data_IF_773795108260
#
_entry.id   IF_773795108260
#
_cell.length_a   1.000
_cell.length_b   1.000
_cell.length_c   1.000
_cell.angle_alpha   90.00
_cell.angle_beta   90.00
_cell.angle_gamma   90.00
#
_symmetry.space_group_name_H-M   'P 1'
#
loop_
_entity.id
_entity.type
_entity.pdbx_description
1 polymer ?
#
# COMPACT_ATOMS: atom_id res chain seq x y z
N UNK A 1 -31.92 -2.01 24.78
CA UNK A 1 -30.22 -1.15 24.65
C UNK A 1 -29.32 -1.46 23.36
N UNK A 2 -29.65 -1.31 22.14
CA UNK A 2 -29.20 0.00 21.79
C UNK A 2 -27.94 -0.39 21.28
N UNK A 3 -27.56 -0.86 20.33
CA UNK A 3 -26.14 -0.24 19.05
C UNK A 3 -26.74 -0.09 17.60
N UNK A 4 -27.01 0.68 16.95
CA UNK A 4 -27.44 1.48 16.36
C UNK A 4 -26.57 1.85 15.46
N UNK A 5 -25.59 1.28 14.70
CA UNK A 5 -24.26 1.81 13.99
C UNK A 5 -24.98 2.92 13.12
N UNK A 6 -24.66 3.96 12.92
CA UNK A 6 -24.60 5.30 12.28
C UNK A 6 -24.03 4.43 10.74
N UNK A 7 -24.59 4.46 9.82
CA UNK A 7 -24.49 4.79 8.19
C UNK A 7 -24.21 6.00 7.53
N UNK A 8 -23.41 7.24 8.14
CA UNK A 8 -23.17 8.23 7.42
C UNK A 8 -22.50 8.27 6.12
N UNK A 9 -22.93 8.66 5.47
CA UNK A 9 -22.84 8.69 3.91
C UNK A 9 -21.28 9.48 3.06
N UNK A 10 -20.38 8.82 2.71
CA UNK A 10 -19.51 9.46 1.86
C UNK A 10 -20.43 10.39 0.89
N UNK A 11 -20.16 11.61 1.20
CA UNK A 11 -20.78 12.36 0.43
C UNK A 11 -19.81 12.76 -0.97
N UNK A 12 -19.69 11.76 -1.39
CA UNK A 12 -18.80 12.26 -2.94
C UNK A 12 -19.25 13.31 -3.04
N UNK A 13 -18.50 14.73 -3.24
CA UNK A 13 -18.86 16.12 -3.89
C UNK A 13 -18.64 15.82 -5.27
N UNK A 14 -19.35 15.48 -5.92
CA UNK A 14 -19.53 15.88 -7.56
C UNK A 14 -19.54 17.16 -7.56
N UNK A 15 -18.60 17.85 -7.78
CA UNK A 15 -18.47 19.19 -8.60
C UNK A 15 -19.46 19.03 -9.64
N UNK A 16 -20.69 20.21 -9.35
CA UNK A 16 -21.77 20.28 -10.54
C UNK A 16 -20.97 21.20 -11.47
N UNK A 17 -20.79 20.19 -12.60
CA UNK A 17 -20.18 20.88 -13.97
C UNK A 17 -21.59 21.80 -14.31
N UNK A 18 -21.93 22.68 -13.60
CA UNK A 18 -22.53 23.29 -14.61
C UNK A 18 -22.34 24.42 -15.62
N UNK A 19 -22.51 23.18 -16.18
CA UNK A 19 -22.36 23.99 -18.09
C UNK A 19 -23.43 25.09 -18.08
N UNK A 20 -23.48 26.40 -17.59
CA UNK A 20 -24.12 27.52 -17.60
C UNK A 20 -24.07 27.92 -18.92
N UNK A 21 -25.05 27.36 -19.92
CA UNK A 21 -25.27 27.53 -21.56
C UNK A 21 -25.66 29.07 -20.86
N UNK A 22 -24.96 30.09 -21.01
CA UNK A 22 -24.98 31.76 -21.34
C UNK A 22 -26.21 31.55 -22.02
N UNK A 23 -27.15 32.23 -22.56
CA UNK A 23 -27.89 32.81 -23.44
C UNK A 23 -26.88 33.58 -23.93
N UNK A 24 -26.39 33.07 -25.22
CA UNK A 24 -25.98 33.90 -26.42
C UNK A 24 -26.83 34.40 -26.86
N UNK A 25 -26.91 35.85 -26.42
CA UNK A 25 -27.37 36.54 -26.76
C UNK A 25 -26.15 37.88 -26.92
N UNK A 26 -25.07 38.22 -27.64
CA UNK A 26 -24.64 39.16 -28.26
C UNK A 26 -25.92 39.82 -29.14
N UNK A 27 -26.45 40.49 -28.56
CA UNK A 27 -27.38 41.60 -29.35
C UNK A 27 -26.71 42.74 -29.64
N UNK A 28 -25.87 42.97 -30.87
CA UNK A 28 -25.27 44.16 -31.49
C UNK A 28 -26.80 44.97 -31.73
N UNK A 29 -26.35 46.41 -31.69
CA UNK A 29 -27.10 47.70 -31.53
C UNK A 29 -27.38 46.92 -33.34
N UNK A 30 -28.90 47.62 -33.24
CA UNK A 30 -29.22 47.90 -34.75
C UNK A 30 -30.96 47.46 -35.23
N UNK A 31 -31.44 48.77 -35.23
CA UNK A 31 -32.85 48.64 -35.50
C UNK A 31 -33.98 48.26 -34.78
N UNK A 32 -34.74 49.13 -33.86
CA UNK A 32 -35.99 49.16 -34.03
C UNK A 32 -36.56 50.41 -34.26
N UNK A 33 -36.93 51.10 -35.47
CA UNK A 33 -37.67 51.87 -36.16
C UNK A 33 -39.06 51.28 -35.63
N UNK A 34 -39.61 51.75 -34.06
CA UNK A 34 -40.32 51.52 -33.78
C UNK A 34 -41.22 52.59 -32.53
N UNK A 35 -42.21 53.04 -32.95
CA UNK A 35 -42.80 53.79 -32.03
C UNK A 35 -42.60 53.80 -30.33
N UNK A 36 -41.92 54.75 -29.75
CA UNK A 36 -42.02 55.05 -28.22
C UNK A 36 -43.63 55.55 -28.04
N UNK A 37 -44.68 54.79 -27.85
CA UNK A 37 -45.38 55.05 -27.20
C UNK A 37 -45.72 54.67 -26.36
N UNK A 38 -45.60 55.94 -24.74
CA UNK A 38 -46.56 56.27 -23.71
C UNK A 38 -46.26 57.40 -23.03
N UNK A 39 -47.58 58.35 -23.76
CA UNK A 39 -47.88 59.09 -22.81
C UNK A 39 -49.36 59.70 -22.85
N UNK A 40 -49.40 60.22 -21.53
CA UNK A 40 -50.62 60.69 -21.39
C UNK A 40 -51.66 60.70 -21.68
N UNK A 41 -53.17 60.44 -22.32
CA UNK A 41 -54.05 60.70 -22.57
C UNK A 41 -55.13 61.33 -21.69
N UNK A 42 -54.90 62.51 -21.07
CA UNK A 42 -56.00 63.53 -20.83
C UNK A 42 -55.45 64.87 -21.19
N UNK A 43 -56.55 65.48 -22.20
CA UNK A 43 -56.15 66.80 -23.05
C UNK A 43 -54.92 67.18 -23.37
N UNK A 44 -54.90 66.49 -24.98
CA UNK A 44 -54.15 67.07 -25.89
C UNK A 44 -53.09 68.06 -25.92
N UNK A 45 -52.07 67.16 -24.57
CA UNK A 45 -50.24 68.14 -24.74
C UNK A 45 -49.74 66.47 -24.27
N UNK A 46 -48.96 66.30 -25.10
CA UNK A 46 -47.63 65.36 -24.92
C UNK A 46 -46.69 65.53 -23.69
N UNK A 47 -47.33 65.31 -22.13
CA UNK A 47 -46.19 65.45 -21.38
C UNK A 47 -45.19 64.28 -20.97
N UNK A 48 -44.12 64.81 -21.79
CA UNK A 48 -42.64 63.67 -21.07
C UNK A 48 -42.34 63.51 -19.65
N UNK A 49 -42.97 62.27 -18.85
CA UNK A 49 -42.77 62.72 -17.59
C UNK A 49 -41.36 62.53 -17.43
N UNK A 50 -40.86 63.76 -17.01
CA UNK A 50 -39.39 63.37 -16.93
C UNK A 50 -38.90 62.38 -15.66
N UNK A 51 -39.63 62.46 -14.76
CA UNK A 51 -39.44 61.13 -13.33
C UNK A 51 -39.28 59.96 -14.09
N UNK A 52 -40.25 59.24 -14.51
CA UNK A 52 -40.33 58.34 -15.48
C UNK A 52 -38.84 57.95 -15.99
N UNK A 53 -39.09 58.92 -17.25
CA UNK A 53 -37.73 59.07 -18.34
C UNK A 53 -36.14 58.82 -17.27
N UNK A 54 -36.29 59.57 -16.13
CA UNK A 54 -35.15 59.12 -15.84
C UNK A 54 -34.95 57.72 -15.12
N UNK A 55 -35.85 57.13 -14.50
CA UNK A 55 -35.84 55.59 -13.65
C UNK A 55 -35.52 55.27 -15.06
N UNK A 56 -36.18 54.92 -16.56
CA UNK A 56 -35.61 53.91 -17.18
C UNK A 56 -34.60 53.99 -17.09
N UNK A 57 -33.92 55.41 -17.98
CA UNK A 57 -32.43 55.37 -18.06
C UNK A 57 -31.44 54.89 -17.32
N UNK A 58 -31.49 55.55 -15.45
CA UNK A 58 -31.16 54.20 -14.38
C UNK A 58 -31.17 53.50 -14.64
N UNK A 59 -31.86 52.41 -14.60
CA UNK A 59 -32.32 50.94 -15.16
C UNK A 59 -31.47 50.60 -16.07
N UNK A 60 -31.28 51.45 -17.31
CA UNK A 60 -30.66 50.98 -17.98
C UNK A 60 -28.94 51.21 -18.34
N UNK A 61 -28.67 52.08 -17.24
CA UNK A 61 -27.47 51.92 -16.89
C UNK A 61 -27.05 50.78 -15.78
N UNK A 62 -27.58 50.03 -15.50
CA UNK A 62 -27.21 48.84 -14.49
C UNK A 62 -26.34 48.38 -15.05
N UNK A 63 -25.12 47.65 -14.53
CA UNK A 63 -24.49 46.61 -14.99
C UNK A 63 -23.91 45.58 -13.80
N UNK A 64 -24.22 44.52 -14.50
CA UNK A 64 -24.28 43.84 -13.16
C UNK A 64 -23.21 42.85 -12.96
N UNK A 65 -21.79 43.18 -14.07
CA UNK A 65 -20.71 42.75 -14.13
C UNK A 65 -19.47 43.86 -13.69
N UNK A 66 -19.85 45.18 -13.34
CA UNK A 66 -18.98 46.16 -12.74
C UNK A 66 -19.01 46.75 -11.04
N UNK A 67 -17.98 47.12 -10.80
CA UNK A 67 -18.29 47.51 -9.62
C UNK A 67 -19.32 48.59 -8.84
N UNK A 68 -19.74 49.40 -9.96
CA UNK A 68 -20.83 50.20 -9.63
C UNK A 68 -22.39 49.52 -9.92
N UNK A 69 -22.49 48.26 -9.84
CA UNK A 69 -23.30 47.82 -9.93
C UNK A 69 -24.62 48.27 -8.51
N UNK A 70 -23.85 48.00 -7.74
CA UNK A 70 -24.73 48.21 -6.12
C UNK A 70 -25.11 49.75 -6.01
N UNK A 71 -24.46 50.60 -6.44
CA UNK A 71 -24.60 52.18 -6.58
C UNK A 71 -25.97 52.35 -7.98
N UNK A 72 -25.35 51.87 -8.70
CA UNK A 72 -26.56 51.99 -9.81
C UNK A 72 -27.44 51.51 -9.58
N UNK A 73 -27.90 50.66 -8.87
CA UNK A 73 -29.10 49.52 -8.33
C UNK A 73 -29.92 50.11 -7.53
N UNK A 74 -28.72 50.69 -6.34
CA UNK A 74 -29.52 51.23 -5.30
C UNK A 74 -30.30 53.00 -5.49
N UNK A 75 -29.54 53.48 -6.80
CA UNK A 75 -30.00 54.48 -7.38
C UNK A 75 -31.15 55.08 -8.17
N UNK A 76 -31.22 53.17 -9.03
CA UNK A 76 -32.48 53.11 -9.74
C UNK A 76 -33.79 52.58 -8.70
N UNK A 77 -33.46 51.85 -7.82
CA UNK A 77 -34.17 51.14 -6.62
C UNK A 77 -35.23 53.04 -5.91
N UNK A 78 -34.14 53.54 -5.60
CA UNK A 78 -34.92 54.99 -5.10
C UNK A 78 -35.66 55.75 -5.80
N UNK A 79 -35.16 55.85 -7.25
CA UNK A 79 -35.75 56.76 -7.57
C UNK A 79 -37.27 56.08 -8.27
N UNK A 80 -37.36 55.02 -8.97
CA UNK A 80 -38.12 54.01 -9.23
C UNK A 80 -39.45 54.35 -8.04
N UNK A 81 -38.96 53.89 -6.48
CA UNK A 81 -39.74 54.31 -4.91
C UNK A 81 -40.73 55.40 -4.86
N UNK A 82 -39.19 56.89 -5.45
CA UNK A 82 -39.83 58.48 -5.13
C UNK A 82 -41.11 58.58 -6.27
N UNK A 83 -41.17 57.71 -7.22
CA UNK A 83 -42.63 58.18 -8.04
C UNK A 83 -43.48 57.22 -7.74
N UNK A 84 -45.24 58.36 -8.07
CA UNK A 84 -46.46 58.11 -8.05
C UNK A 84 -47.03 57.01 -8.49
N UNK A 85 -47.85 56.42 -7.66
CA UNK A 85 -48.36 55.08 -8.13
C UNK A 85 -48.64 54.85 -9.15
N UNK A 86 -49.37 56.05 -10.16
CA UNK A 86 -49.38 56.72 -11.38
C UNK A 86 -48.61 56.44 -12.35
N UNK A 87 -47.02 57.06 -12.20
CA UNK A 87 -45.75 56.86 -12.48
C UNK A 87 -45.42 55.64 -12.68
N UNK A 88 -45.54 54.86 -11.72
CA UNK A 88 -44.73 53.66 -11.77
C UNK A 88 -45.45 52.81 -12.75
N UNK A 89 -46.31 52.66 -13.19
CA UNK A 89 -47.58 52.10 -14.17
C UNK A 89 -46.32 52.36 -15.99
N UNK A 90 -46.23 53.57 -15.65
CA UNK A 90 -45.02 54.48 -17.41
C UNK A 90 -43.98 54.09 -17.22
N UNK A 91 -43.25 53.26 -16.43
CA UNK A 91 -41.84 52.88 -16.18
C UNK A 91 -42.07 51.35 -17.18
N UNK A 92 -41.01 51.42 -18.29
CA UNK A 92 -40.97 50.46 -18.68
C UNK A 92 -40.25 49.08 -18.78
N UNK A 93 -39.36 49.42 -18.40
CA UNK A 93 -38.58 48.48 -18.13
C UNK A 93 -38.06 47.84 -16.42
N UNK A 94 -39.23 48.20 -15.55
CA UNK A 94 -39.76 47.46 -14.37
C UNK A 94 -38.99 45.88 -14.28
N UNK A 95 -39.23 45.12 -15.33
CA UNK A 95 -39.08 43.85 -15.53
C UNK A 95 -37.42 43.46 -14.91
N UNK A 96 -36.93 44.43 -16.05
CA UNK A 96 -35.08 44.72 -15.96
C UNK A 96 -34.73 44.82 -14.28
N UNK A 97 -35.05 45.77 -13.74
CA UNK A 97 -34.82 46.38 -12.20
C UNK A 97 -35.46 45.36 -11.32
N UNK A 98 -36.60 44.49 -11.54
CA UNK A 98 -36.97 43.39 -10.47
C UNK A 98 -36.12 42.14 -11.20
N UNK A 99 -35.00 41.93 -11.91
CA UNK A 99 -33.91 41.25 -12.26
C UNK A 99 -32.61 41.14 -11.78
N UNK A 100 -32.48 42.73 -11.36
CA UNK A 100 -31.04 43.44 -11.17
C UNK A 100 -31.34 42.87 -9.13
N UNK A 101 -32.30 43.01 -8.80
CA UNK A 101 -32.85 43.05 -7.33
C UNK A 101 -32.58 41.28 -7.23
N UNK A 102 -32.87 40.93 -8.30
CA UNK A 102 -32.83 39.14 -7.99
C UNK A 102 -31.64 39.02 -7.61
N UNK A 103 -30.28 39.30 -9.02
CA UNK A 103 -28.90 38.99 -9.41
C UNK A 103 -28.00 39.57 -7.96
N UNK A 104 -28.82 40.89 -7.31
CA UNK A 104 -28.12 41.57 -5.76
C UNK A 104 -28.80 40.29 -4.75
N UNK A 105 -29.41 39.70 -4.67
CA UNK A 105 -29.79 38.58 -3.61
C UNK A 105 -29.19 37.32 -3.47
N UNK A 106 -28.59 36.82 -5.32
CA UNK A 106 -27.67 35.75 -5.70
C UNK A 106 -26.19 36.46 -5.09
N UNK A 107 -25.92 37.77 -5.64
CA UNK A 107 -24.06 38.11 -5.61
C UNK A 107 -24.05 37.88 -3.66
N UNK A 108 -25.34 38.22 -2.80
CA UNK A 108 -25.04 38.24 -0.90
C UNK A 108 -25.09 36.78 -0.41
N UNK A 109 -26.07 35.84 -1.70
CA UNK A 109 -26.01 34.55 -0.95
C UNK A 109 -24.50 34.21 -0.91
N UNK A 110 -23.68 34.15 -2.54
CA UNK A 110 -22.18 33.90 -3.16
C UNK A 110 -20.93 34.30 -1.97
N UNK A 111 -21.34 36.07 -1.98
CA UNK A 111 -20.77 36.26 -0.85
C UNK A 111 -20.61 35.90 0.68
N UNK A 112 -21.89 35.76 1.20
CA UNK A 112 -21.82 35.42 2.30
C UNK A 112 -21.14 33.68 2.55
N UNK A 113 -21.48 33.30 1.86
CA UNK A 113 -20.37 31.71 1.40
C UNK A 113 -18.95 31.44 1.50
N UNK A 114 -18.36 32.52 0.94
CA UNK A 114 -17.13 32.95 1.11
C UNK A 114 -16.67 33.41 2.56
N UNK A 115 -17.73 34.19 3.16
CA UNK A 115 -16.99 34.78 3.94
C UNK A 115 -17.72 33.63 5.38
N UNK A 116 -18.13 32.70 5.31
CA UNK A 116 -18.83 31.60 6.46
C UNK A 116 -17.41 30.62 6.17
N UNK A 117 -17.25 30.58 5.01
CA UNK A 117 -16.14 29.87 4.57
C UNK A 117 -14.69 30.52 5.11
N UNK A 118 -14.45 31.52 5.39
CA UNK A 118 -13.12 32.37 5.71
C UNK A 118 -13.21 32.22 7.60
N UNK A 119 -14.23 32.59 7.76
CA UNK A 119 -14.64 32.66 8.69
C UNK A 119 -14.79 31.15 9.95
N UNK A 120 -14.55 30.03 9.38
CA UNK A 120 -15.07 28.65 9.15
C UNK A 120 -13.25 28.24 9.65
N UNK A 121 -12.60 29.13 8.92
CA UNK A 121 -11.07 28.54 9.20
C UNK A 121 -10.61 29.02 10.40
N UNK A 122 -10.10 28.25 10.93
CA UNK A 122 -8.99 27.69 12.19
C UNK A 122 -7.75 28.92 11.40
N UNK A 123 -6.90 29.75 11.81
CA UNK A 123 -5.38 30.20 11.75
C UNK A 123 -4.64 29.10 12.16
N UNK A 124 -4.74 28.20 13.20
CA UNK A 124 -4.03 27.32 14.04
C UNK A 124 -3.83 25.65 13.07
N UNK A 125 -5.23 25.83 12.39
CA UNK A 125 -5.18 24.01 11.84
C UNK A 125 -4.42 23.97 10.67
N UNK A 126 -3.76 22.74 10.58
CA UNK A 126 -2.81 22.03 9.75
C UNK A 126 -3.20 22.69 8.03
N UNK A 127 -4.47 22.90 7.81
CA UNK A 127 -5.43 23.05 5.98
C UNK A 127 -5.61 24.84 5.94
N UNK A 128 -5.08 25.53 7.16
CA UNK A 128 -5.64 26.82 6.99
C UNK A 128 -4.88 27.13 5.49
N UNK A 129 -4.18 27.48 5.19
CA UNK A 129 -3.19 27.81 3.90
C UNK A 129 -4.00 27.17 2.95
N UNK A 130 -4.17 26.09 2.95
CA UNK A 130 -4.75 25.45 1.96
C UNK A 130 -6.39 25.67 1.76
N UNK A 131 -6.87 25.99 2.48
CA UNK A 131 -8.46 26.41 2.79
C UNK A 131 -8.84 28.23 2.41
N UNK A 132 -7.86 28.95 2.82
CA UNK A 132 -7.99 30.17 2.07
C UNK A 132 -7.12 30.29 0.77
N UNK A 133 -6.25 29.85 0.49
CA UNK A 133 -5.86 29.64 -1.12
C UNK A 133 -6.85 29.59 -1.94
N UNK A 134 -7.59 27.78 -1.75
CA UNK A 134 -9.03 27.72 -2.53
C UNK A 134 -10.13 28.99 -2.81
N UNK A 135 -10.11 29.64 -1.48
CA UNK A 135 -11.31 30.79 -1.49
C UNK A 135 -10.82 31.65 -2.28
N UNK A 136 -8.93 32.17 -2.03
CA UNK A 136 -9.03 33.58 -2.59
C UNK A 136 -8.90 32.74 -4.94
N UNK A 137 -8.53 31.79 -4.56
CA UNK A 137 -8.80 31.52 -6.18
C UNK A 137 -10.10 31.36 -6.68
N UNK A 138 -11.34 31.00 -5.91
CA UNK A 138 -12.60 31.01 -5.97
C UNK A 138 -13.28 32.90 -5.90
N UNK A 139 -12.48 33.80 -5.01
CA UNK A 139 -12.74 34.85 -5.18
C UNK A 139 -11.96 35.75 -6.61
N UNK A 140 -10.99 34.89 -6.94
CA UNK A 140 -10.34 35.33 -8.00
C UNK A 140 -10.50 35.38 -9.55
N UNK A 141 -12.15 34.07 -9.42
CA UNK A 141 -12.89 34.20 -10.40
C UNK A 141 -14.02 35.01 -10.58
N UNK A 142 -14.38 35.79 -9.00
CA UNK A 142 -15.49 36.55 -9.88
C UNK A 142 -15.38 37.69 -10.04
N UNK A 143 -16.58 38.42 -10.80
CA UNK A 143 -16.37 39.81 -11.47
C UNK A 143 -16.64 40.84 -10.60
N UNK A 144 -16.43 41.78 -11.10
CA UNK A 144 -16.17 43.02 -10.48
C UNK A 144 -17.61 43.63 -9.39
N UNK A 145 -18.65 43.72 -9.75
CA UNK A 145 -19.74 43.44 -9.20
C UNK A 145 -19.76 42.45 -8.12
N UNK A 146 -19.34 41.53 -8.01
CA UNK A 146 -19.73 40.15 -7.13
C UNK A 146 -18.31 40.30 -6.20
N UNK A 147 -17.78 41.18 -6.42
CA UNK A 147 -16.61 41.16 -5.18
C UNK A 147 -17.10 42.31 -4.39
N UNK A 148 -17.58 43.34 -4.41
CA UNK A 148 -18.08 44.64 -3.98
C UNK A 148 -19.15 43.97 -2.38
N UNK A 149 -19.77 42.59 -3.04
CA UNK A 149 -20.60 41.82 -1.84
C UNK A 149 -19.90 41.50 -0.73
N UNK A 150 -18.57 40.91 -0.95
CA UNK A 150 -18.02 40.07 -0.09
C UNK A 150 -17.51 41.13 1.03
N UNK A 151 -17.21 40.51 2.27
CA UNK A 151 -17.06 41.67 3.21
C UNK A 151 -15.79 42.23 3.03
N UNK A 152 -15.11 43.45 3.65
CA UNK A 152 -13.93 43.90 4.13
C UNK A 152 -13.08 43.15 4.39
N UNK A 153 -13.15 42.92 5.52
CA UNK A 153 -12.19 41.60 6.34
C UNK A 153 -11.71 40.37 5.26
N UNK A 154 -12.67 39.85 4.66
CA UNK A 154 -12.67 38.47 3.62
C UNK A 154 -11.67 39.32 2.69
N UNK A 155 -12.07 40.86 1.97
CA UNK A 155 -11.18 40.80 0.87
C UNK A 155 -9.69 41.08 1.27
N UNK A 156 -9.18 41.70 3.04
CA UNK A 156 -8.01 41.93 3.31
C UNK A 156 -7.66 40.49 3.32
N UNK A 157 -8.23 39.40 3.86
CA UNK A 157 -7.63 38.24 4.11
C UNK A 157 -7.06 37.45 2.62
N UNK A 158 -8.47 37.44 1.87
CA UNK A 158 -7.89 37.13 0.26
C UNK A 158 -6.63 37.80 -0.62
N UNK A 159 -7.03 39.16 -0.51
CA UNK A 159 -5.58 40.28 -1.10
C UNK A 159 -4.39 40.07 -0.29
N UNK A 160 -4.11 39.95 1.09
CA UNK A 160 -3.21 39.74 1.71
C UNK A 160 -1.88 38.43 1.15
N UNK A 161 -0.67 38.73 1.57
CA UNK A 161 0.38 37.73 1.85
C UNK A 161 -0.09 36.54 2.56
N UNK A 162 -0.21 34.97 2.35
CA UNK A 162 -0.42 34.40 3.56
C UNK A 162 0.89 33.20 3.48
N UNK A 163 1.51 33.42 4.61
CA UNK A 163 2.42 32.14 4.70
C UNK A 163 2.10 31.02 4.28
N UNK A 164 2.92 29.60 3.99
CA UNK A 164 2.47 28.46 4.02
C UNK A 164 2.54 28.22 5.60
N UNK A 165 1.74 27.06 5.95
CA UNK A 165 1.57 25.95 7.08
C UNK A 165 2.49 25.31 7.33
N UNK A 166 3.93 25.22 6.70
CA UNK A 166 4.89 24.73 6.32
C UNK A 166 6.20 25.89 5.94
N UNK A 167 7.68 25.47 6.49
CA UNK A 167 8.47 25.92 6.95
C UNK A 167 9.59 25.22 5.99
N UNK A 168 10.59 25.32 5.09
CA UNK A 168 11.87 25.01 4.41
C UNK A 168 12.54 24.14 5.35
N UNK A 169 12.59 25.27 6.70
CA UNK A 169 13.20 24.02 7.98
C UNK A 169 12.32 22.62 7.97
N UNK A 170 11.01 23.24 8.27
CA UNK A 170 10.28 21.86 8.83
C UNK A 170 10.19 20.77 7.66
N UNK A 171 10.22 20.86 6.33
CA UNK A 171 10.44 20.11 5.47
C UNK A 171 11.90 19.17 5.23
N UNK A 172 12.64 20.33 5.86
CA UNK A 172 14.55 19.56 5.70
C UNK A 172 14.05 18.67 7.17
N UNK A 173 13.85 19.14 7.97
CA UNK A 173 13.84 18.33 8.94
C UNK A 173 13.07 16.68 8.97
N UNK A 174 11.61 16.74 8.42
CA UNK A 174 11.03 15.78 8.11
C UNK A 174 12.07 14.54 7.07
N UNK A 175 12.76 15.38 6.06
CA UNK A 175 13.23 14.66 5.35
C UNK A 175 14.96 14.18 5.75
N UNK A 176 15.56 14.61 6.63
CA UNK A 176 16.85 14.46 7.37
C UNK A 176 16.56 13.32 8.36
N UNK A 177 15.32 13.47 8.87
CA UNK A 177 14.72 12.47 9.47
C UNK A 177 14.04 11.12 9.29
N UNK A 178 14.68 10.44 7.96
CA UNK A 178 13.89 9.33 7.20
C UNK A 178 14.57 8.20 7.78
N UNK A 179 14.18 7.36 8.22
CA UNK A 179 15.09 6.12 8.67
C UNK A 179 14.27 4.85 8.05
N UNK A 180 14.86 4.06 7.63
CA UNK A 180 14.73 3.47 6.40
C UNK A 180 14.27 1.19 7.77
N UNK A 181 14.91 1.49 8.70
CA UNK A 181 14.92 0.88 9.74
C UNK A 181 13.68 0.98 10.44
N UNK A 182 12.82 1.98 10.93
CA UNK A 182 11.83 2.43 11.35
C UNK A 182 10.04 1.50 10.90
N UNK A 183 9.49 1.39 11.44
CA UNK A 183 8.14 0.83 10.63
C UNK A 183 7.23 1.95 10.07
N UNK A 184 7.46 3.31 10.86
CA UNK A 184 6.55 4.12 9.87
C UNK A 184 7.49 4.73 8.56
N UNK A 185 8.66 3.79 8.46
CA UNK A 185 9.40 4.58 7.21
C UNK A 185 8.35 4.90 5.75
N UNK A 186 7.97 4.46 5.41
CA UNK A 186 7.08 4.70 4.16
C UNK A 186 6.23 5.43 4.47
N UNK A 187 5.42 5.71 5.69
CA UNK A 187 4.47 7.11 5.83
C UNK A 187 5.82 7.99 5.76
N UNK A 188 6.70 7.81 6.63
CA UNK A 188 7.55 9.42 6.73
C UNK A 188 7.53 9.86 5.69
N UNK A 189 8.17 8.85 4.68
CA UNK A 189 8.09 8.92 3.08
C UNK A 189 7.49 9.97 2.75
N UNK A 190 5.90 9.40 2.41
CA UNK A 190 4.60 10.06 2.31
C UNK A 190 4.58 11.41 2.91
N UNK A 191 4.33 11.40 4.02
CA UNK A 191 3.91 12.49 4.51
C UNK A 191 5.46 13.95 4.18
N UNK A 192 6.74 13.34 4.16
CA UNK A 192 7.52 14.88 3.80
C UNK A 192 7.34 14.70 2.02
N UNK A 193 6.91 13.83 1.09
CA UNK A 193 6.75 14.37 -0.15
C UNK A 193 5.56 14.90 -0.03
N UNK A 194 4.07 15.07 0.47
CA UNK A 194 3.44 15.87 0.86
C UNK A 194 3.45 16.85 1.18
N UNK A 195 4.28 17.29 2.07
CA UNK A 195 4.84 18.52 2.99
C UNK A 195 5.92 19.67 2.29
N UNK A 196 6.28 18.56 1.21
CA UNK A 196 7.01 19.47 0.01
C UNK A 196 6.09 19.80 -1.18
N UNK A 197 5.11 18.80 -1.43
CA UNK A 197 4.01 19.65 -2.46
C UNK A 197 3.54 20.67 -1.96
N UNK A 198 2.90 20.67 -0.76
CA UNK A 198 2.43 21.55 -0.03
C UNK A 198 3.06 22.94 0.23
N UNK A 199 4.44 22.64 -0.05
CA UNK A 199 5.69 24.35 0.28
C UNK A 199 5.38 24.60 -1.44
N UNK A 200 5.75 24.12 -2.20
CA UNK A 200 5.79 24.35 -3.66
C UNK A 200 4.57 25.00 -4.19
N UNK A 201 3.52 23.97 -3.50
CA UNK A 201 1.80 24.31 -4.59
C UNK A 201 1.91 25.77 -5.39
N UNK A 202 2.33 26.63 -3.80
CA UNK A 202 2.08 28.27 -4.09
C UNK A 202 3.12 29.05 -3.96
N UNK A 203 4.37 28.48 -3.54
CA UNK A 203 5.75 29.45 -3.94
C UNK A 203 6.59 28.47 -4.50
N UNK A 204 7.67 29.48 -4.94
CA UNK A 204 8.98 28.90 -5.97
C UNK A 204 10.11 28.72 -4.87
N UNK A 205 9.95 27.45 -4.06
CA UNK A 205 10.95 27.41 -3.46
C UNK A 205 11.90 26.21 -3.43
N UNK A 206 13.23 26.82 -3.36
CA UNK A 206 14.48 26.16 -3.41
C UNK A 206 14.86 25.19 -2.42
N UNK A 207 15.08 23.65 -2.07
CA UNK A 207 15.53 23.56 -1.04
C UNK A 207 17.38 23.30 -1.10
N UNK A 208 18.19 23.29 0.30
CA UNK A 208 19.38 23.01 0.10
C UNK A 208 19.71 21.73 -0.88
N UNK A 209 20.79 22.00 -1.46
CA UNK A 209 21.39 20.97 -2.25
C UNK A 209 21.78 19.35 -1.75
N UNK A 210 21.26 18.09 -2.11
CA UNK A 210 21.30 16.96 -1.76
C UNK A 210 19.33 16.66 -0.88
N UNK A 211 19.11 17.60 -0.45
CA UNK A 211 17.73 17.42 0.36
C UNK A 211 16.96 16.25 -0.67
N UNK A 212 16.46 16.93 -1.65
CA UNK A 212 15.69 16.62 -2.76
C UNK A 212 16.01 15.28 -3.15
N UNK A 213 17.42 14.70 -2.95
CA UNK A 213 17.94 13.30 -3.64
C UNK A 213 17.54 12.41 -2.76
N UNK A 214 17.81 12.68 -0.94
CA UNK A 214 17.68 12.32 0.29
C UNK A 214 15.98 11.88 -0.20
N UNK A 215 15.15 12.74 -0.02
CA UNK A 215 13.71 12.26 -0.40
C UNK A 215 13.29 11.68 -1.73
N UNK A 216 14.32 11.40 -2.88
CA UNK A 216 13.63 10.48 -3.74
C UNK A 216 14.54 9.19 -3.49
N UNK A 217 15.65 8.74 -2.89
CA UNK A 217 16.12 7.73 -3.02
C UNK A 217 15.36 7.10 -1.79
N UNK A 218 14.82 7.60 -0.82
CA UNK A 218 14.03 6.90 -0.01
C UNK A 218 12.20 6.93 -0.65
N UNK A 219 12.23 7.41 -1.49
CA UNK A 219 11.22 7.36 -2.21
C UNK A 219 11.30 5.89 -2.96
N UNK A 220 12.71 5.80 -3.99
CA UNK A 220 13.25 4.12 -4.54
C UNK A 220 13.19 3.11 -3.85
N UNK A 221 13.59 3.23 -2.62
CA UNK A 221 13.45 2.30 -1.47
C UNK A 221 12.27 1.34 -1.27
N UNK A 222 11.25 2.91 -0.92
CA UNK A 222 9.69 2.85 -0.70
C UNK A 222 9.36 1.55 -1.70
N UNK A 223 9.31 1.87 -2.78
CA UNK A 223 8.98 1.46 -4.24
C UNK A 223 9.54 0.25 -4.28
N UNK A 224 11.13 -0.15 -3.97
CA UNK A 224 11.88 -1.79 -3.75
C UNK A 224 11.11 -2.47 -2.96
N UNK A 225 10.92 -2.04 -1.59
CA UNK A 225 10.04 -2.74 -0.17
C UNK A 225 8.72 -2.83 -1.29
N UNK A 226 7.84 -2.41 -1.53
CA UNK A 226 6.49 -2.31 -2.40
C UNK A 226 6.83 -3.27 -3.19
N UNK A 227 7.98 -3.39 -4.05
CA UNK A 227 7.69 -4.94 -5.24
C UNK A 227 7.68 -6.11 -4.30
N UNK A 228 9.09 -5.99 -3.33
CA UNK A 228 9.02 -7.48 -2.54
C UNK A 228 7.96 -7.93 -2.16
N UNK A 229 7.17 -7.03 -0.97
CA UNK A 229 6.16 -6.92 -0.61
C UNK A 229 5.05 -7.85 -1.44
N UNK A 230 4.87 -7.29 -2.99
CA UNK A 230 4.25 -7.65 -3.62
C UNK A 230 4.31 -8.56 -4.36
N UNK A 231 5.89 -9.32 -4.59
CA UNK A 231 5.77 -10.90 -4.77
C UNK A 231 5.48 -11.74 -3.84
N UNK A 232 5.60 -11.72 -2.73
CA UNK A 232 5.66 -12.43 -1.64
C UNK A 232 3.66 -12.34 -1.62
N UNK A 233 3.23 -11.38 -1.61
CA UNK A 233 1.20 -10.88 -1.85
C UNK A 233 0.88 -12.11 -2.97
N UNK A 234 1.75 -12.26 -4.21
CA UNK A 234 1.41 -12.91 -5.13
C UNK A 234 1.90 -14.25 -5.05
N UNK A 235 2.64 -14.92 -4.31
CA UNK A 235 3.04 -16.35 -4.23
C UNK A 235 2.04 -16.40 -3.35
N UNK A 236 1.45 -16.36 -2.20
CA UNK A 236 0.42 -16.45 -1.32
C UNK A 236 -1.22 -16.10 -2.22
N UNK A 237 -1.26 -15.73 -3.25
CA UNK A 237 -2.53 -15.40 -3.58
C UNK A 237 -2.56 -16.79 -4.66
N UNK A 238 -1.45 -17.38 -5.22
CA UNK A 238 -1.12 -18.58 -6.08
C UNK A 238 -1.52 -19.60 -5.55
N UNK A 239 -1.60 -19.46 -4.12
CA UNK A 239 -1.81 -20.87 -3.24
C UNK A 239 -3.38 -21.18 -2.91
N UNK A 240 -3.75 -22.38 -3.61
CA UNK A 240 -5.05 -23.01 -3.69
C UNK A 240 -4.91 -24.35 -2.69
N UNK A 241 -6.26 -24.61 -2.14
CA UNK A 241 -6.15 -25.88 -1.43
C UNK A 241 -6.45 -27.06 -2.59
N UNK A 242 -6.74 -27.23 -3.55
CA UNK A 242 -6.42 -27.75 -4.43
C UNK A 242 -5.61 -28.37 -5.17
N UNK A 243 -4.52 -27.59 -5.18
CA UNK A 243 -3.47 -27.71 -6.27
C UNK A 243 -1.99 -27.44 -5.68
N UNK A 244 -2.24 -26.53 -4.35
CA UNK A 244 -0.82 -26.23 -4.01
C UNK A 244 -0.70 -27.34 -2.86
N UNK A 245 0.57 -27.68 -2.45
CA UNK A 245 0.86 -28.55 -1.77
C UNK A 245 1.50 -28.22 -0.68
N UNK A 246 1.90 -28.92 0.05
CA UNK A 246 2.84 -28.81 1.58
C UNK A 246 3.96 -27.57 1.33
N UNK A 247 4.50 -27.73 -0.27
CA UNK A 247 6.12 -26.87 -0.08
C UNK A 247 6.06 -25.94 -0.36
N UNK A 248 4.63 -25.56 -1.45
CA UNK A 248 4.25 -24.16 -2.07
C UNK A 248 3.90 -23.35 -0.95
N UNK A 249 3.00 -23.98 0.36
CA UNK A 249 2.70 -23.11 1.68
C UNK A 249 4.21 -23.04 2.14
N UNK A 250 5.39 -23.72 2.42
CA UNK A 250 6.36 -23.62 2.67
C UNK A 250 7.06 -22.40 1.92
N UNK A 251 7.17 -22.81 0.61
CA UNK A 251 7.80 -21.66 -0.07
C UNK A 251 7.20 -20.51 0.37
N UNK A 252 5.99 -20.19 0.29
CA UNK A 252 5.37 -18.91 0.59
C UNK A 252 5.62 -18.51 2.03
N UNK A 253 5.51 -19.15 2.52
CA UNK A 253 6.23 -19.24 4.42
C UNK A 253 7.86 -18.36 4.66
N UNK A 254 8.71 -19.25 3.69
CA UNK A 254 9.85 -18.72 3.99
C UNK A 254 10.47 -17.30 3.41
N UNK A 255 9.70 -17.11 1.98
CA UNK A 255 9.91 -16.07 1.17
C UNK A 255 9.14 -15.01 1.94
N UNK A 256 7.70 -15.36 2.98
CA UNK A 256 7.13 -13.79 4.08
C UNK A 256 8.48 -13.24 4.88
N UNK A 257 8.80 -14.68 5.43
CA UNK A 257 9.98 -14.48 6.64
C UNK A 257 11.44 -13.84 6.30
N UNK A 258 11.75 -14.04 5.01
CA UNK A 258 12.83 -13.13 4.37
C UNK A 258 12.62 -11.75 4.55
N UNK A 259 11.20 -10.96 4.68
CA UNK A 259 10.88 -9.78 4.21
C UNK A 259 11.20 -9.22 5.49
N UNK A 260 11.83 -7.53 5.64
CA UNK A 260 11.75 -6.61 6.58
C UNK A 260 10.54 -6.64 7.55
N UNK A 261 10.74 -6.16 8.33
CA UNK A 261 9.29 -5.46 9.48
C UNK A 261 8.54 -4.65 8.75
N UNK A 262 8.97 -3.54 7.91
CA UNK A 262 8.48 -2.80 7.22
C UNK A 262 7.97 -3.22 6.05
N UNK A 263 8.57 -4.04 4.73
CA UNK A 263 8.13 -5.12 4.05
C UNK A 263 6.63 -6.12 4.07
N UNK A 264 7.06 -6.87 5.41
CA UNK A 264 5.84 -7.65 6.17
C UNK A 264 4.72 -6.74 6.25
N UNK A 265 4.72 -5.81 6.77
CA UNK A 265 3.43 -5.12 6.78
C UNK A 265 2.77 -4.64 6.00
N UNK A 266 3.17 -4.45 4.45
CA UNK A 266 2.30 -4.33 3.17
C UNK A 266 1.91 -5.44 2.25
N UNK A 267 2.14 -6.66 2.91
CA UNK A 267 1.40 -8.06 2.39
C UNK A 267 0.27 -8.15 3.07
N UNK A 268 -1.14 -7.68 2.05
CA UNK A 268 -2.13 -7.79 2.44
C UNK A 268 -2.85 -9.16 3.04
N UNK A 269 -2.39 -10.36 1.94
CA UNK A 269 -2.64 -11.53 2.25
C UNK A 269 -2.61 -12.50 3.25
N UNK A 270 -1.64 -12.17 4.48
CA UNK A 270 -1.02 -12.71 5.44
C UNK A 270 -1.47 -13.72 5.82
N UNK A 271 -2.61 -13.42 6.12
CA UNK A 271 -4.14 -14.48 6.95
C UNK A 271 -4.11 -15.07 5.94
N UNK A 272 -4.61 -15.44 4.52
CA UNK A 272 -4.50 -16.38 3.75
C UNK A 272 -3.32 -17.77 3.94
N UNK A 273 -2.36 -17.23 3.94
CA UNK A 273 -0.67 -18.28 4.71
C UNK A 273 -1.29 -18.55 6.04
N UNK A 274 -1.28 -17.54 6.60
CA UNK A 274 -1.76 -18.48 8.08
C UNK A 274 -2.52 -19.59 8.13
N UNK A 275 -4.02 -19.08 7.30
CA UNK A 275 -4.68 -20.40 7.11
C UNK A 275 -4.35 -21.32 6.90
N UNK A 276 -3.31 -21.61 5.59
CA UNK A 276 -2.45 -23.10 5.23
C UNK A 276 -1.35 -23.36 5.59
N UNK A 277 -0.71 -22.31 6.99
CA UNK A 277 0.33 -23.37 7.81
C UNK A 277 -0.44 -23.64 9.02
N UNK A 278 -1.78 -23.39 9.70
CA UNK A 278 -2.37 -24.16 10.51
C UNK A 278 -3.10 -25.19 9.83
N UNK A 279 -2.92 -25.81 9.02
CA UNK A 279 -3.68 -26.98 8.63
C UNK A 279 -5.25 -26.50 8.17
N UNK A 280 -5.93 -25.43 8.05
CA UNK A 280 -6.88 -25.27 7.66
C UNK A 280 -7.53 -26.39 6.34
N UNK A 281 -6.81 -25.99 5.48
CA UNK A 281 -7.21 -27.24 4.27
C UNK A 281 -6.45 -28.02 4.15
N UNK A 282 -7.38 -29.09 3.46
CA UNK A 282 -6.92 -30.70 2.84
C UNK A 282 -5.85 -30.37 1.83
N UNK A 283 -4.40 -30.29 1.28
CA UNK A 283 -3.83 -30.31 0.63
C UNK A 283 -3.07 -31.31 -0.20
N UNK A 284 -3.13 -30.98 -1.95
CA UNK A 284 -2.98 -31.94 -2.53
C UNK A 284 -1.97 -33.04 -1.92
N UNK A 285 -1.66 -33.92 -1.87
CA UNK A 285 0.20 -35.17 -1.84
C UNK A 285 0.37 -34.77 -2.73
N UNK A 286 1.49 -34.80 -3.24
CA UNK A 286 1.63 -34.71 -4.86
C UNK A 286 1.49 -36.29 -5.26
N UNK A 287 0.69 -36.56 -6.06
CA UNK A 287 0.26 -37.59 -6.58
C UNK A 287 1.63 -37.92 -7.26
N UNK A 288 2.52 -38.61 -6.86
CA UNK A 288 3.48 -39.81 -6.87
C UNK A 288 2.59 -41.12 -7.44
N UNK A 289 2.38 -41.27 -8.89
CA UNK A 289 1.35 -42.45 -8.62
C UNK A 289 1.48 -43.50 -8.08
N UNK A 290 0.18 -44.02 -7.71
CA UNK A 290 0.08 -45.25 -6.99
C UNK A 290 0.63 -46.35 -7.41
N UNK A 291 1.97 -46.55 -6.80
CA UNK A 291 2.49 -48.05 -6.62
C UNK A 291 2.36 -48.00 -5.04
N UNK A 292 1.81 -48.54 -4.10
CA UNK A 292 1.68 -48.92 -2.99
C UNK A 292 3.31 -49.28 -2.60
N UNK A 293 4.02 -48.51 -2.11
CA UNK A 293 5.62 -48.75 -2.00
C UNK A 293 5.57 -50.32 -1.70
N UNK A 294 6.41 -51.26 -2.38
CA UNK A 294 6.87 -52.48 -1.76
C UNK A 294 7.65 -52.84 -0.43
N UNK A 295 7.13 -52.58 0.77
CA UNK A 295 7.65 -52.29 1.85
C UNK A 295 8.46 -53.64 2.21
N UNK A 296 9.67 -53.45 3.03
CA UNK A 296 10.22 -54.82 3.23
C UNK A 296 9.99 -55.12 4.67
N UNK A 297 9.40 -56.42 5.09
CA UNK A 297 9.23 -57.02 6.24
C UNK A 297 10.47 -56.71 7.29
N UNK A 298 11.74 -56.49 7.00
CA UNK A 298 13.16 -56.88 7.35
C UNK A 298 13.42 -55.32 7.73
N UNK A 299 12.43 -54.21 7.54
CA UNK A 299 12.99 -52.79 7.87
C UNK A 299 13.37 -52.10 9.17
N UNK A 300 14.03 -51.47 9.40
CA UNK A 300 14.13 -51.18 10.66
C UNK A 300 12.81 -50.33 10.92
N UNK A 301 12.56 -49.94 12.51
CA UNK A 301 11.62 -49.34 12.97
C UNK A 301 12.04 -48.33 14.72
N UNK A 302 11.62 -47.01 13.69
CA UNK A 302 12.02 -45.98 13.98
C UNK A 302 11.65 -46.43 15.56
N UNK A 303 12.64 -45.33 16.49
CA UNK A 303 12.74 -45.77 18.31
C UNK A 303 13.36 -47.16 18.54
N UNK A 304 13.34 -48.36 17.51
CA UNK A 304 14.07 -49.27 18.08
C UNK A 304 15.31 -49.39 17.55
N UNK A 305 16.41 -50.33 18.25
CA UNK A 305 17.94 -50.17 17.63
C UNK A 305 17.56 -51.96 17.13
N UNK A 306 18.26 -51.38 15.93
CA UNK A 306 17.76 -52.37 14.51
C UNK A 306 19.63 -53.17 13.78
N UNK A 307 19.94 -54.49 14.34
CA UNK A 307 21.32 -54.44 13.76
C UNK A 307 21.21 -54.84 12.09
N UNK A 308 22.17 -54.15 11.72
CA UNK A 308 22.75 -54.24 9.89
C UNK A 308 23.08 -55.76 9.43
N UNK A 309 22.50 -56.17 8.87
CA UNK A 309 23.26 -57.15 7.97
C UNK A 309 24.59 -57.15 7.35
N UNK A 310 25.44 -57.93 8.10
CA UNK A 310 26.55 -58.02 7.37
C UNK A 310 27.12 -58.93 6.36
N UNK A 311 27.55 -58.20 4.73
CA UNK A 311 28.11 -58.92 4.04
C UNK A 311 29.06 -58.42 3.73
N UNK A 312 30.32 -59.33 3.99
CA UNK A 312 32.07 -58.68 3.54
C UNK A 312 31.90 -58.13 4.66
N UNK A 313 32.56 -56.79 4.42
CA UNK A 313 33.31 -55.40 4.91
C UNK A 313 31.61 -54.58 4.78
N UNK A 314 30.53 -54.65 4.27
CA UNK A 314 29.80 -53.76 4.25
C UNK A 314 28.01 -54.59 5.03
N UNK A 315 28.12 -53.42 5.91
CA UNK A 315 26.55 -53.51 6.41
C UNK A 315 25.43 -52.98 5.77
N UNK A 316 24.49 -53.33 5.76
CA UNK A 316 23.16 -52.98 4.95
C UNK A 316 21.62 -53.46 6.33
N UNK A 317 20.60 -52.48 5.65
CA UNK A 317 19.90 -51.86 6.73
C UNK A 317 18.67 -51.52 5.77
N UNK A 318 17.67 -51.85 5.82
CA UNK A 318 16.20 -51.08 4.97
C UNK A 318 15.46 -50.34 5.88
N UNK A 319 15.00 -48.95 5.42
CA UNK A 319 14.27 -48.29 6.19
C UNK A 319 12.72 -48.20 5.60
N UNK A 320 11.33 -48.77 5.79
CA UNK A 320 10.43 -48.10 4.98
C UNK A 320 9.96 -46.68 4.57
N UNK A 321 10.14 -45.59 3.75
CA UNK A 321 9.60 -44.46 4.01
C UNK A 321 8.29 -44.54 2.91
N UNK A 322 7.34 -43.97 3.86
CA UNK A 322 5.78 -44.24 3.14
C UNK A 322 5.16 -42.41 3.49
N UNK A 323 4.34 -42.13 2.50
CA UNK A 323 4.01 -40.97 2.79
C UNK A 323 2.88 -40.24 3.65
N UNK A 324 3.02 -41.83 4.76
CA UNK A 324 1.93 -40.98 6.14
C UNK A 324 2.67 -41.20 7.04
N UNK A 325 4.37 -41.47 6.89
CA UNK A 325 5.38 -41.68 8.33
C UNK A 325 5.61 -40.21 9.14
N UNK A 326 4.74 -39.73 9.94
CA UNK A 326 4.94 -38.15 10.88
C UNK A 326 5.68 -38.66 12.29
N UNK A 327 6.43 -40.18 12.12
CA UNK A 327 7.15 -39.96 13.15
C UNK A 327 8.22 -39.32 13.42
N UNK A 328 8.31 -39.04 15.02
CA UNK A 328 9.63 -38.31 15.44
C UNK A 328 10.40 -38.74 16.10
N UNK A 329 10.81 -40.00 15.91
CA UNK A 329 11.86 -41.05 16.43
C UNK A 329 12.90 -40.79 15.14
N UNK A 330 14.04 -41.49 15.85
CA UNK A 330 15.14 -42.02 14.93
C UNK A 330 15.44 -42.99 14.84
N UNK A 331 16.05 -43.66 13.79
CA UNK A 331 16.46 -44.83 13.85
C UNK A 331 17.69 -44.98 13.92
N UNK A 332 17.96 -46.47 15.29
CA UNK A 332 19.18 -46.27 15.45
C UNK A 332 19.51 -48.19 15.04
N UNK A 333 20.85 -47.94 13.85
CA UNK A 333 21.24 -49.03 13.14
C UNK A 333 23.05 -48.99 13.26
N UNK A 334 23.09 -50.63 14.50
CA UNK A 334 23.99 -51.27 14.69
C UNK A 334 24.88 -52.42 14.10
N UNK A 335 26.04 -52.03 13.83
CA UNK A 335 26.61 -52.95 13.50
C UNK A 335 27.63 -53.82 14.44
N UNK A 336 28.31 -54.89 14.21
CA UNK A 336 29.36 -56.00 14.38
C UNK A 336 30.47 -55.35 14.38
N UNK A 337 30.76 -54.15 14.12
CA UNK A 337 32.01 -53.77 13.75
C UNK A 337 32.12 -52.29 14.79
N UNK A 338 31.57 -52.31 16.00
CA UNK A 338 31.23 -51.08 16.56
C UNK A 338 31.12 -50.09 16.29
N UNK A 339 30.06 -49.72 15.21
CA UNK A 339 29.79 -48.46 14.14
C UNK A 339 28.08 -48.64 14.75
N UNK A 340 27.32 -47.47 14.88
CA UNK A 340 26.35 -46.81 15.50
C UNK A 340 25.81 -46.11 14.50
N UNK A 341 24.67 -46.44 13.34
CA UNK A 341 24.21 -45.40 12.67
C UNK A 341 22.87 -44.59 13.16
N UNK A 342 22.96 -43.29 13.22
CA UNK A 342 21.53 -42.70 13.60
C UNK A 342 20.84 -42.01 12.65
N UNK A 343 20.26 -42.52 11.97
CA UNK A 343 19.39 -41.82 11.13
C UNK A 343 17.83 -40.55 11.44
N UNK A 344 18.03 -39.90 11.30
CA UNK A 344 17.15 -38.80 11.93
C UNK A 344 15.46 -38.87 11.50
N UNK A 345 14.19 -38.41 12.05
CA UNK A 345 13.11 -38.70 11.63
C UNK A 345 13.10 -38.52 10.04
N UNK A 346 11.81 -39.43 9.54
CA UNK A 346 11.71 -39.25 8.23
C UNK A 346 11.20 -37.50 7.73
N UNK A 347 10.34 -37.25 8.68
CA UNK A 347 10.04 -36.17 9.14
C UNK A 347 10.86 -35.03 7.71
N UNK A 348 12.20 -35.07 8.42
CA UNK A 348 13.37 -33.96 8.19
C UNK A 348 13.85 -35.03 6.90
N UNK A 349 13.41 -35.45 6.25
CA UNK A 349 13.90 -36.42 4.78
C UNK A 349 13.42 -35.34 3.85
N UNK A 350 14.40 -34.81 2.87
CA UNK A 350 14.55 -33.92 1.91
C UNK A 350 13.87 -34.85 0.34
N UNK A 351 14.23 -36.05 0.12
CA UNK A 351 13.70 -36.66 -1.34
C UNK A 351 12.17 -37.11 -0.77
N UNK A 352 12.01 -36.46 -2.19
CA UNK A 352 9.90 -36.44 -2.22
C UNK A 352 9.56 -38.01 -2.47
N UNK A 353 10.23 -38.95 -2.60
CA UNK A 353 9.97 -40.34 -2.78
C UNK A 353 9.53 -41.42 -1.87
N UNK A 354 9.01 -41.95 -2.08
CA UNK A 354 8.63 -43.07 -1.11
C UNK A 354 9.32 -44.83 -1.61
N UNK A 355 9.00 -45.46 -0.79
CA UNK A 355 9.69 -47.01 -0.92
C UNK A 355 10.80 -47.03 0.04
N UNK A 356 11.67 -48.15 -0.22
CA UNK A 356 12.38 -48.80 0.96
C UNK A 356 13.78 -47.88 0.63
N UNK A 357 14.10 -46.77 1.67
CA UNK A 357 15.60 -46.48 1.74
C UNK A 357 16.38 -47.65 2.17
N UNK A 358 17.52 -47.77 1.32
CA UNK A 358 18.82 -48.35 1.53
C UNK A 358 19.51 -48.16 2.54
N UNK A 359 20.09 -48.35 3.47
CA UNK A 359 21.01 -47.90 4.23
C UNK A 359 22.26 -48.84 4.35
N UNK A 360 23.70 -48.63 3.86
CA UNK A 360 24.95 -48.64 3.80
C UNK A 360 26.00 -48.59 4.19
N UNK A 361 27.07 -49.46 5.29
CA UNK A 361 27.89 -48.37 6.00
C UNK A 361 28.99 -49.15 4.96
N UNK A 362 30.40 -49.03 4.01
CA UNK A 362 31.33 -49.85 4.30
C UNK A 362 32.58 -49.59 5.34
N UNK A 363 33.19 -50.40 5.64
CA UNK A 363 34.31 -50.31 6.77
C UNK A 363 35.83 -50.95 5.50
N UNK A 364 36.51 -50.43 5.65
CA UNK A 364 37.74 -50.68 5.12
C UNK A 364 39.06 -50.31 6.00
N UNK A 365 40.05 -50.73 6.37
CA UNK A 365 41.04 -50.79 7.12
C UNK A 365 41.07 -49.44 7.48
N UNK A 366 41.23 -48.14 6.97
CA UNK A 366 41.40 -46.40 7.99
C UNK A 366 40.17 -45.86 6.79
N UNK A 367 39.12 -46.48 5.94
CA UNK A 367 37.83 -45.93 5.56
C UNK A 367 36.48 -46.23 5.77
N UNK A 368 35.41 -45.71 6.51
CA UNK A 368 34.25 -45.60 6.59
C UNK A 368 33.17 -44.62 5.16
N UNK A 369 32.82 -45.79 4.29
CA UNK A 369 32.02 -45.01 3.87
C UNK A 369 30.53 -45.12 4.28
N UNK A 370 29.39 -44.05 4.19
CA UNK A 370 28.26 -43.93 4.30
C UNK A 370 27.43 -44.09 3.50
N UNK A 371 26.24 -44.74 2.53
CA UNK A 371 25.52 -44.59 1.64
C UNK A 371 24.04 -44.51 2.03
N UNK A 372 22.94 -43.88 1.30
CA UNK A 372 22.10 -43.99 2.02
C UNK A 372 20.86 -43.60 0.62
N UNK A 373 20.29 -44.70 0.52
CA UNK A 373 19.87 -44.52 -1.10
C UNK A 373 18.51 -44.99 -0.89
N UNK A 374 18.01 -44.17 -1.62
CA UNK A 374 16.16 -44.58 -2.04
C UNK A 374 15.90 -44.55 -3.20
N UNK A 375 15.06 -45.44 -3.70
CA UNK A 375 14.93 -45.86 -4.82
C UNK A 375 16.38 -45.08 -6.46
N UNK A 376 17.42 -46.11 -5.18
CA UNK A 376 18.53 -45.69 -6.24
C UNK A 376 18.86 -44.09 -6.32
N UNK A 377 18.01 -42.88 -5.47
CA UNK A 377 19.08 -41.87 -5.41
C UNK A 377 19.29 -41.63 -4.19
N UNK A 378 20.56 -41.07 -3.84
CA UNK A 378 21.18 -40.40 -2.75
C UNK A 378 20.36 -39.76 -1.63
N UNK A 379 20.23 -39.84 -0.96
CA UNK A 379 19.30 -39.12 0.23
C UNK A 379 20.00 -38.11 0.98
N UNK A 380 18.70 -36.88 1.14
CA UNK A 380 19.45 -35.68 2.39
C UNK A 380 18.39 -35.15 3.08
N UNK A 381 19.26 -35.01 4.38
CA UNK A 381 18.01 -34.35 5.22
C UNK A 381 18.53 -33.20 5.64
N UNK A 382 17.74 -32.36 6.06
CA UNK A 382 17.45 -31.25 7.01
C UNK A 382 18.06 -31.30 8.35
N UNK A 383 17.75 -32.63 9.22
CA UNK A 383 18.82 -33.13 10.08
C UNK A 383 20.21 -33.63 9.89
N UNK A 384 20.86 -33.46 11.04
CA UNK A 384 22.34 -33.92 10.90
C UNK A 384 21.78 -36.16 11.32
N UNK A 385 22.48 -36.97 10.03
CA UNK A 385 22.75 -37.89 10.89
C UNK A 385 24.15 -37.80 11.23
N UNK A 386 23.94 -39.19 12.16
CA UNK A 386 24.82 -39.39 13.03
C UNK A 386 25.73 -40.68 12.65
N UNK A 387 27.31 -41.28 12.48
CA UNK A 387 28.19 -41.93 12.55
C UNK A 387 29.10 -42.14 14.00
N UNK A 388 28.28 -43.64 15.01
CA UNK A 388 29.20 -43.56 15.74
C UNK A 388 30.55 -44.53 15.74
N UNK A 389 31.51 -44.15 15.93
CA UNK A 389 32.48 -44.83 15.99
C UNK A 389 33.07 -45.24 17.30
N UNK A 390 33.09 -46.38 17.50
CA UNK A 390 33.45 -46.83 19.45
C UNK A 390 34.95 -47.53 19.16
N UNK A 391 35.94 -46.99 20.03
CA UNK A 391 37.03 -47.88 20.36
C UNK A 391 38.35 -47.51 19.00
N UNK A 392 38.32 -45.85 18.94
CA UNK A 392 39.10 -44.97 17.86
C UNK A 392 39.92 -44.36 18.78
N UNK A 393 41.13 -44.18 18.37
CA UNK A 393 42.52 -43.41 19.82
C UNK A 393 41.75 -41.77 19.66
N UNK A 394 42.12 -41.19 20.83
CA UNK A 394 41.46 -39.99 20.96
C UNK A 394 41.96 -38.83 19.84
N UNK A 395 43.56 -39.22 19.69
CA UNK A 395 44.49 -38.44 18.66
C UNK A 395 43.74 -38.62 16.75
N UNK A 396 42.88 -39.48 16.68
CA UNK A 396 42.43 -39.59 15.79
C UNK A 396 41.62 -38.33 14.80
N UNK A 397 42.23 -38.40 13.67
CA UNK A 397 41.49 -37.40 12.50
C UNK A 397 40.75 -37.97 11.73
N UNK A 398 39.34 -37.33 11.46
CA UNK A 398 38.32 -37.92 10.85
C UNK A 398 38.43 -36.35 9.56
N UNK A 399 38.77 -37.24 8.17
CA UNK A 399 38.17 -36.07 6.70
C UNK A 399 37.71 -36.72 6.35
N UNK A 400 36.51 -35.86 5.70
CA UNK A 400 35.72 -36.58 4.55
C UNK A 400 35.99 -36.26 2.97
N UNK A 401 35.58 -36.73 1.98
CA UNK A 401 35.98 -37.10 1.06
C UNK A 401 34.78 -37.42 0.51
N UNK A 402 34.73 -35.94 -0.44
CA UNK A 402 33.61 -35.79 -1.59
C UNK A 402 34.22 -36.98 -3.29
N UNK A 403 33.32 -37.02 -3.71
CA UNK A 403 33.31 -37.91 -5.17
C UNK A 403 34.43 -37.13 -5.81
N UNK A 404 34.46 -35.96 -5.91
CA UNK A 404 35.80 -35.03 -6.71
C UNK A 404 36.84 -35.10 -6.34
N UNK A 405 37.08 -36.34 -4.99
CA UNK A 405 38.33 -36.08 -4.63
C UNK A 405 38.64 -35.59 -3.51
N UNK A 406 37.45 -34.02 -3.32
CA UNK A 406 38.35 -33.10 -2.61
C UNK A 406 38.17 -33.41 -1.05
N UNK A 407 39.03 -33.41 -0.22
CA UNK A 407 38.89 -33.68 1.35
C UNK A 407 39.07 -32.26 1.97
N UNK A 408 38.12 -32.50 2.88
CA UNK A 408 38.15 -31.66 4.27
C UNK A 408 37.71 -32.07 5.63
N UNK A 409 37.99 -31.29 6.87
CA UNK A 409 37.96 -31.77 7.64
C UNK A 409 36.06 -32.42 8.28
N UNK A 410 35.95 -33.52 8.30
CA UNK A 410 34.48 -33.89 8.98
C UNK A 410 34.15 -33.25 9.94
N UNK A 411 32.90 -32.93 10.06
CA UNK A 411 32.14 -32.51 11.52
C UNK A 411 32.55 -33.77 12.35
N UNK A 412 32.83 -34.09 13.48
CA UNK A 412 32.83 -34.43 14.42
C UNK A 412 32.89 -33.60 15.88
N UNK A 413 32.13 -35.09 17.00
CA UNK A 413 32.69 -34.78 18.62
C UNK A 413 33.23 -36.00 18.78
N UNK A 414 34.27 -35.94 19.88
CA UNK A 414 34.78 -36.70 20.61
C UNK A 414 34.59 -37.12 21.86
N UNK A 415 33.96 -38.01 22.09
CA UNK A 415 33.99 -38.80 24.03
C UNK A 415 33.99 -39.83 24.26
N UNK A 416 35.63 -39.56 25.21
CA UNK A 416 36.34 -41.50 25.62
C UNK A 416 36.91 -41.22 24.74
N UNK A 417 36.39 -42.51 23.85
CA UNK A 417 36.68 -43.04 22.81
C UNK A 417 35.88 -43.74 21.45
N UNK A 418 35.07 -42.82 21.58
CA UNK A 418 33.80 -42.52 20.61
C UNK A 418 34.40 -41.71 19.96
N UNK A 419 33.58 -41.18 18.33
CA UNK A 419 33.56 -40.36 17.44
C UNK A 419 32.28 -39.89 17.22
N UNK A 420 31.69 -38.97 16.84
CA UNK A 420 30.34 -38.71 16.39
C UNK A 420 30.59 -38.15 15.59
N UNK A 421 30.47 -38.63 13.86
CA UNK A 421 30.66 -37.97 13.15
C UNK A 421 29.21 -37.51 12.78
N UNK A 422 29.07 -36.01 11.90
CA UNK A 422 27.69 -35.33 11.62
C UNK A 422 27.85 -35.40 10.27
N UNK A 423 26.65 -35.64 9.92
CA UNK A 423 26.46 -35.43 7.83
C UNK A 423 24.94 -35.08 7.75
N UNK A 424 24.66 -34.44 6.92
CA UNK A 424 23.17 -34.86 5.85
C UNK A 424 23.72 -35.01 4.85
N UNK A 425 24.19 -35.64 4.25
CA UNK A 425 24.50 -36.17 2.97
C UNK A 425 25.24 -37.20 3.54
N UNK A 426 24.89 -38.72 2.41
CA UNK A 426 26.17 -39.46 2.00
C UNK A 426 27.35 -39.13 2.27
N UNK A 427 28.48 -39.82 2.51
CA UNK A 427 29.97 -39.55 2.52
C UNK A 427 30.78 -40.63 2.42
N UNK A 428 32.12 -40.07 2.48
CA UNK A 428 33.44 -41.55 2.70
C UNK A 428 33.88 -40.46 3.83
N UNK A 429 34.55 -40.95 4.79
CA UNK A 429 35.15 -40.91 6.12
C UNK A 429 36.38 -41.25 6.07
N UNK A 430 37.45 -40.77 5.83
CA UNK A 430 39.16 -41.15 5.81
C UNK A 430 39.19 -41.07 7.51
N UNK A 431 39.92 -42.04 8.22
CA UNK A 431 40.13 -42.30 9.53
C UNK A 431 41.91 -42.19 9.17
N UNK A 432 42.38 -40.85 9.88
CA UNK A 432 44.34 -41.04 10.46
C UNK A 432 44.45 -40.85 11.61
N UNK A 433 45.43 -41.88 11.79
CA UNK A 433 45.87 -42.06 12.96
C UNK A 433 46.78 -41.27 13.41
#
# INVERSE_FOLDING_TARGET
MKNKRKLALLALVAVPSLIYTAPTTSASAADITGHVKTAYIYNNTYYYNYNVANVDRLISNINDTTASFQTNLEAAIKAYNDLTETEKQYVTNYSTLSNHQQTRVAYRKLAAQIDEKLASVDPTSVNYYQNVIETKDWYNTLNAAQKTFVSAESQKILTSYITPNTSVDKVINKIQLLNSSRITFHQDVADARAELNALRRFTYVYLPAGIEKTLLDAEQLVAKDKAAAKDVENAIAALSPKTSTAQDVQAAKTAFEALTPVQQQLVPNVWTLVDFVNGKYDLPTKGNGTKTPILSDTAAVPGKITAMTKNKNTYTAKINVADTENNTERFVLTTKSNMTVIIPPLGTLLNEDTGVMEIKITKSSNRITFQATLNKKTVEFEANMEIIIDNLSQNASIVRTYDSGKQVPADYTVEGNRHFIQTNTPGSFQINY
#
